data_IF_887971257921
#
_entry.id   IF_887971257921
#
_cell.length_a   1.000
_cell.length_b   1.000
_cell.length_c   1.000
_cell.angle_alpha   90.00
_cell.angle_beta   90.00
_cell.angle_gamma   90.00
#
_symmetry.space_group_name_H-M   'P 1'
#
loop_
_entity.id
_entity.type
_entity.pdbx_description
1 polymer ?
#
# COMPACT_ATOMS: atom_id res chain seq x y z
N UNK A 1 -25.68 -6.64 -7.42
CA UNK A 1 -25.92 -7.10 -5.51
C UNK A 1 -24.91 -7.31 -4.80
N UNK A 2 -24.30 -7.51 -3.85
CA UNK A 2 -22.85 -8.37 -3.61
C UNK A 2 -23.25 -9.91 -4.24
N UNK A 3 -22.89 -10.26 -4.68
CA UNK A 3 -22.18 -11.05 -4.98
C UNK A 3 -22.04 -12.38 -3.92
N UNK A 4 -22.98 -13.67 -4.28
CA UNK A 4 -22.75 -14.56 -3.04
C UNK A 4 -22.90 -15.88 -3.77
N UNK A 5 -21.84 -16.58 -3.55
CA UNK A 5 -21.60 -18.17 -3.45
C UNK A 5 -21.03 -18.80 -2.51
N UNK A 6 -20.79 -20.29 -3.01
CA UNK A 6 -20.26 -21.32 -2.02
C UNK A 6 -19.14 -21.95 -2.25
N UNK A 7 -18.23 -22.46 -1.16
CA UNK A 7 -16.78 -23.02 -1.95
C UNK A 7 -17.59 -24.24 -2.30
N UNK A 8 -16.97 -24.49 -3.30
CA UNK A 8 -16.69 -26.16 -4.15
C UNK A 8 -15.48 -26.49 -4.22
N UNK A 9 -14.49 -26.11 -3.82
CA UNK A 9 -13.25 -26.67 -3.81
C UNK A 9 -12.03 -25.60 -3.53
N UNK A 10 -11.22 -26.22 -2.85
CA UNK A 10 -10.03 -25.66 -1.65
C UNK A 10 -8.67 -26.83 -1.69
N UNK A 11 -7.89 -25.47 -2.67
CA UNK A 11 -6.95 -26.23 -2.78
C UNK A 11 -5.33 -24.98 -2.59
N UNK A 12 -4.81 -24.99 -1.18
CA UNK A 12 -3.91 -24.19 -0.21
C UNK A 12 -4.37 -23.07 -0.47
N UNK A 13 -4.24 -22.38 -1.02
CA UNK A 13 -4.60 -20.65 -0.68
C UNK A 13 -5.63 -20.49 -1.81
N UNK A 14 -5.77 -21.18 -2.88
CA UNK A 14 -6.72 -20.77 -3.99
C UNK A 14 -8.34 -21.37 -3.87
N UNK A 15 -9.25 -21.45 -4.19
CA UNK A 15 -10.86 -21.52 -3.74
C UNK A 15 -11.41 -21.32 -4.85
N UNK A 16 -12.19 -22.39 -4.91
CA UNK A 16 -13.03 -22.41 -6.14
C UNK A 16 -14.82 -21.67 -5.56
N UNK A 17 -15.66 -21.04 -5.88
CA UNK A 17 -16.25 -20.69 -5.33
C UNK A 17 -17.97 -20.70 -6.73
N UNK A 18 -18.99 -21.27 -6.46
CA UNK A 18 -19.92 -21.22 -7.52
C UNK A 18 -21.48 -20.49 -7.03
N UNK A 19 -21.61 -19.70 -8.04
CA UNK A 19 -22.92 -18.82 -7.46
C UNK A 19 -22.27 -17.70 -7.52
N UNK A 20 -21.44 -17.46 -8.44
CA UNK A 20 -20.28 -15.67 -7.96
C UNK A 20 -20.88 -14.78 -9.64
N UNK A 21 -21.41 -15.55 -10.21
CA UNK A 21 -21.79 -14.73 -12.17
C UNK A 21 -22.02 -13.13 -11.57
N UNK A 22 -22.04 -12.60 -10.24
CA UNK A 22 -22.30 -11.19 -10.46
C UNK A 22 -20.30 -10.68 -10.04
N UNK A 23 -19.57 -11.50 -9.46
CA UNK A 23 -18.93 -11.11 -8.90
C UNK A 23 -17.54 -10.56 -10.22
N UNK A 24 -17.15 -9.40 -9.53
CA UNK A 24 -15.67 -8.97 -10.31
C UNK A 24 -14.63 -9.31 -10.58
N UNK A 25 -14.16 -9.10 -11.63
CA UNK A 25 -12.03 -9.51 -11.44
C UNK A 25 -11.31 -8.73 -10.54
N UNK A 26 -10.51 -9.12 -9.46
CA UNK A 26 -10.15 -8.26 -8.54
C UNK A 26 -11.15 -7.95 -7.69
N UNK A 27 -12.31 -8.23 -7.66
CA UNK A 27 -13.51 -7.69 -6.51
C UNK A 27 -12.86 -8.68 -5.05
N UNK A 28 -12.64 -7.76 -3.52
CA UNK A 28 -12.42 -8.43 -2.65
C UNK A 28 -13.80 -9.26 -2.02
N UNK A 29 -13.46 -10.51 -1.85
CA UNK A 29 -14.48 -11.38 -1.19
C UNK A 29 -14.37 -11.82 0.45
N UNK A 30 -15.33 -11.85 0.77
CA UNK A 30 -15.20 -12.79 2.35
C UNK A 30 -15.39 -14.59 2.18
N UNK A 31 -14.18 -15.43 2.43
CA UNK A 31 -14.27 -16.67 2.46
C UNK A 31 -14.38 -17.28 3.38
N UNK A 32 -15.48 -18.39 4.03
CA UNK A 32 -16.13 -19.10 4.99
C UNK A 32 -16.62 -18.32 5.91
N UNK A 33 -17.00 -19.39 6.95
CA UNK A 33 -17.41 -18.80 8.02
C UNK A 33 -16.72 -17.94 8.94
N UNK A 34 -15.43 -18.28 8.82
CA UNK A 34 -14.75 -17.52 8.74
C UNK A 34 -14.35 -15.83 8.37
N UNK A 35 -14.62 -15.92 7.70
CA UNK A 35 -14.86 -14.27 6.69
C UNK A 35 -13.57 -14.28 6.07
N UNK A 36 -12.25 -14.92 5.96
CA UNK A 36 -11.66 -14.98 5.44
C UNK A 36 -11.15 -13.65 4.12
N UNK A 37 -10.46 -13.03 4.09
CA UNK A 37 -10.58 -11.94 3.19
C UNK A 37 -9.52 -12.69 1.77
N UNK A 38 -10.25 -12.31 0.69
CA UNK A 38 -9.66 -12.96 -0.61
C UNK A 38 -10.03 -12.17 -2.00
N UNK A 39 -9.27 -12.29 -3.16
CA UNK A 39 -9.75 -11.75 -4.40
C UNK A 39 -10.05 -12.64 -5.38
N UNK A 40 -10.96 -12.18 -6.08
CA UNK A 40 -10.92 -12.64 -7.31
C UNK A 40 -10.40 -12.79 -8.36
N UNK A 41 -9.75 -13.61 -8.49
CA UNK A 41 -8.75 -13.64 -9.76
C UNK A 41 -9.19 -14.18 -11.13
N UNK A 42 -10.12 -15.22 -11.10
CA UNK A 42 -10.35 -15.60 -12.61
C UNK A 42 -12.13 -15.94 -12.35
N UNK A 43 -12.68 -15.69 -13.24
CA UNK A 43 -13.95 -15.88 -13.70
C UNK A 43 -14.37 -17.18 -15.34
N UNK A 44 -15.14 -17.83 -14.61
CA UNK A 44 -15.33 -18.97 -15.47
C UNK A 44 -17.00 -19.16 -15.10
N UNK A 45 -17.54 -18.81 -16.46
CA UNK A 45 -19.01 -18.67 -16.18
C UNK A 45 -19.74 -18.22 -14.59
N UNK A 46 -20.46 -19.11 -13.61
CA UNK A 46 -20.78 -19.18 -12.46
C UNK A 46 -19.42 -19.33 -11.54
N UNK A 47 -18.66 -19.70 -11.89
CA UNK A 47 -17.40 -20.01 -10.56
C UNK A 47 -16.27 -18.77 -10.76
N UNK A 48 -15.91 -18.99 -9.37
CA UNK A 48 -15.34 -17.68 -9.30
C UNK A 48 -13.54 -18.72 -8.91
N UNK A 49 -12.06 -18.17 -8.96
CA UNK A 49 -11.55 -18.02 -8.27
C UNK A 49 -11.01 -17.30 -8.19
N UNK A 50 -10.36 -17.44 -6.38
CA UNK A 50 -10.62 -16.66 -5.67
C UNK A 50 -8.75 -17.26 -4.75
N UNK A 51 -8.08 -16.27 -4.54
CA UNK A 51 -7.14 -16.25 -3.72
C UNK A 51 -7.07 -15.85 -2.57
N UNK A 52 -7.20 -16.59 -1.43
CA UNK A 52 -7.26 -16.18 -0.08
C UNK A 52 -5.55 -15.65 0.23
N UNK A 53 -6.04 -14.22 1.17
CA UNK A 53 -4.81 -13.62 2.30
C UNK A 53 -4.55 -13.97 3.30
N UNK A 54 -5.25 -14.97 3.46
CA UNK A 54 -4.94 -15.78 4.65
C UNK A 54 -5.08 -17.34 4.77
N UNK A 55 -4.63 -17.81 5.78
CA UNK A 55 -4.35 -19.49 5.84
C UNK A 55 -5.82 -20.25 5.30
N UNK A 56 -6.51 -21.00 4.65
CA UNK A 56 -7.14 -21.94 3.97
C UNK A 56 -7.60 -22.78 4.99
N UNK A 57 -6.44 -22.79 5.78
CA UNK A 57 -6.71 -24.55 6.75
C UNK A 57 -8.19 -24.44 7.17
N UNK A 58 -8.79 -25.28 7.36
CA UNK A 58 -9.96 -25.83 7.81
C UNK A 58 -11.60 -24.90 7.09
N UNK A 59 -11.22 -24.52 6.24
CA UNK A 59 -12.22 -23.94 5.48
C UNK A 59 -12.64 -25.39 4.71
N UNK A 60 -14.17 -25.41 4.32
CA UNK A 60 -14.78 -26.63 3.63
C UNK A 60 -15.69 -26.51 2.42
N UNK A 61 -15.97 -26.93 1.42
CA UNK A 61 -16.99 -26.85 1.03
C UNK A 61 -18.12 -26.73 1.53
N UNK A 62 -19.20 -26.18 0.45
CA UNK A 62 -20.55 -25.17 1.32
C UNK A 62 -20.68 -24.27 2.07
N UNK A 63 -19.39 -23.89 2.34
CA UNK A 63 -19.13 -22.79 3.33
C UNK A 63 -19.30 -21.31 2.38
N UNK A 64 -19.81 -19.93 3.32
CA UNK A 64 -20.49 -18.66 2.21
C UNK A 64 -18.85 -17.85 1.78
N UNK A 65 -19.55 -17.66 0.47
CA UNK A 65 -18.59 -16.67 -0.22
C UNK A 65 -19.41 -15.35 -0.32
N UNK A 66 -18.87 -14.27 0.01
CA UNK A 66 -19.78 -12.98 -0.11
C UNK A 66 -18.45 -12.03 -0.56
N UNK A 67 -18.99 -11.35 -2.12
CA UNK A 67 -18.21 -10.30 -2.71
C UNK A 67 -18.53 -8.79 -1.46
N UNK A 68 -17.42 -7.88 -1.49
CA UNK A 68 -17.84 -6.62 -1.30
C UNK A 68 -18.00 -5.40 -1.88
N UNK A 69 -18.24 -6.09 -3.71
CA UNK A 69 -18.65 -5.74 -4.49
C UNK A 69 -17.52 -4.28 -4.57
N UNK A 70 -16.13 -4.40 -4.36
CA UNK A 70 -15.11 -3.26 -4.12
C UNK A 70 -13.93 -3.95 -4.40
N UNK A 71 -12.68 -3.59 -5.48
CA UNK A 71 -11.57 -4.14 -5.49
C UNK A 71 -10.70 -4.02 -3.88
N UNK A 72 -9.61 -4.91 -4.03
CA UNK A 72 -9.02 -4.49 -2.89
C UNK A 72 -8.13 -3.18 -2.61
N UNK A 73 -8.65 -2.26 -1.31
CA UNK A 73 -8.54 -0.97 -1.32
C UNK A 73 -7.88 -0.66 -0.09
N UNK A 74 -6.95 0.33 0.44
CA UNK A 74 -6.14 0.36 1.35
C UNK A 74 -7.41 1.81 1.74
N UNK A 75 -7.05 2.19 3.57
CA UNK A 75 -7.55 3.35 3.96
C UNK A 75 -6.63 4.30 3.66
N UNK A 76 -6.88 5.70 3.03
CA UNK A 76 -5.75 6.81 3.00
C UNK A 76 -6.29 7.89 3.59
N UNK A 77 -5.58 8.35 4.92
CA UNK A 77 -5.99 9.12 5.40
C UNK A 77 -4.84 9.78 7.24
N UNK A 78 -4.88 10.59 7.64
CA UNK A 78 -4.60 10.69 8.93
C UNK A 78 -4.23 9.59 9.85
N UNK A 79 -3.25 9.83 10.79
CA UNK A 79 -3.16 8.23 11.37
C UNK A 79 -1.72 6.83 10.52
N UNK A 80 -1.52 6.78 9.73
CA UNK A 80 -0.80 6.05 8.89
C UNK A 80 0.71 6.33 9.21
N UNK A 81 1.02 7.11 9.62
CA UNK A 81 2.64 7.74 9.51
C UNK A 81 2.83 6.56 11.19
N UNK A 82 4.07 6.31 11.18
CA UNK A 82 4.02 5.42 12.54
C UNK A 82 3.63 3.98 12.93
N UNK A 83 2.64 3.65 12.02
CA UNK A 83 1.80 2.74 11.98
C UNK A 83 2.77 1.28 11.27
N UNK A 84 2.42 0.11 11.57
CA UNK A 84 2.93 -1.41 11.52
C UNK A 84 2.03 -2.10 10.41
N UNK A 85 1.82 -2.34 9.17
CA UNK A 85 0.91 -3.17 8.87
C UNK A 85 1.41 -3.90 8.10
N UNK A 86 0.16 -5.16 7.98
CA UNK A 86 0.50 -6.67 7.42
C UNK A 86 0.27 -6.23 5.68
N UNK A 87 0.22 -6.77 4.93
CA UNK A 87 0.14 -7.15 3.25
C UNK A 87 -1.59 -6.34 2.84
N UNK A 88 -2.50 -6.57 4.04
CA UNK A 88 -3.65 -5.85 3.35
C UNK A 88 -3.93 -5.15 4.58
N UNK A 89 -3.22 -3.84 5.08
CA UNK A 89 -3.28 -2.86 5.79
C UNK A 89 -3.85 -3.15 7.00
N UNK A 90 -3.86 -4.18 7.51
CA UNK A 90 -4.43 -4.08 9.01
C UNK A 90 -3.37 -4.04 9.86
N UNK A 91 -3.16 -3.20 11.03
CA UNK A 91 -2.23 -2.82 11.97
C UNK A 91 -1.69 -4.20 13.04
N UNK A 92 -0.55 -4.22 12.91
CA UNK A 92 -0.49 -5.41 13.55
C UNK A 92 -0.54 -5.23 14.96
N UNK A 93 -0.25 -4.53 15.83
CA UNK A 93 -0.75 -4.22 17.06
C UNK A 93 -1.41 -4.47 17.68
N UNK A 94 -2.53 -4.03 16.67
CA UNK A 94 -4.08 -4.29 17.31
C UNK A 94 -4.31 -5.95 16.63
N UNK A 95 -4.04 -6.54 15.90
CA UNK A 95 -3.83 -7.68 15.79
C UNK A 95 -3.44 -8.27 16.64
N UNK A 96 -2.18 -8.39 17.35
CA UNK A 96 -1.35 -8.92 18.27
C UNK A 96 -2.16 -8.83 19.77
N UNK A 97 -3.29 -7.27 20.02
CA UNK A 97 -3.77 -7.26 21.33
C UNK A 97 -5.04 -8.12 20.78
N UNK A 98 -5.62 -8.44 19.77
CA UNK A 98 -7.22 -9.35 19.89
C UNK A 98 -6.14 -11.02 19.57
N UNK A 99 -5.52 -11.35 19.19
CA UNK A 99 -5.09 -12.78 19.36
C UNK A 99 -3.55 -13.25 19.77
N UNK A 100 -3.05 -12.11 20.56
CA UNK A 100 -1.77 -12.58 21.08
C UNK A 100 -0.43 -12.93 19.83
N UNK A 101 -0.06 -13.46 20.22
CA UNK A 101 1.63 -13.47 19.56
C UNK A 101 1.54 -14.49 18.35
N UNK A 102 0.17 -14.69 17.77
CA UNK A 102 0.17 -15.40 16.35
C UNK A 102 -1.33 -14.62 15.57
N UNK A 103 -1.11 -14.50 14.24
CA UNK A 103 -1.73 -13.97 13.83
C UNK A 103 -3.41 -14.97 13.82
N UNK A 104 -4.45 -14.13 14.22
CA UNK A 104 -5.32 -15.12 13.95
C UNK A 104 -6.16 -15.12 12.72
N UNK A 105 -7.00 -15.92 12.29
CA UNK A 105 -7.55 -15.90 11.49
C UNK A 105 -8.93 -14.90 11.15
N UNK A 106 -9.19 -14.36 9.86
CA UNK A 106 -10.42 -13.82 10.08
C UNK A 106 -10.76 -12.23 11.05
N UNK A 107 -9.47 -12.19 11.71
CA UNK A 107 -9.43 -10.90 12.20
C UNK A 107 -10.25 -9.67 11.69
N UNK A 108 -11.07 -8.85 11.47
CA UNK A 108 -10.88 -7.62 10.89
C UNK A 108 -10.95 -6.67 12.11
N UNK A 109 -9.64 -5.76 11.61
CA UNK A 109 -9.17 -4.15 12.34
C UNK A 109 -9.64 -3.07 11.38
N UNK A 110 -9.26 -2.21 11.91
CA UNK A 110 -9.70 -0.96 11.47
C UNK A 110 -8.12 -0.72 10.72
N UNK A 111 -7.76 0.00 9.83
CA UNK A 111 -6.11 0.33 9.12
C UNK A 111 -5.87 1.44 10.58
N UNK A 112 -6.75 2.31 11.12
CA UNK A 112 -5.93 3.30 11.80
C UNK A 112 -7.03 3.42 12.79
N UNK A 113 -6.39 4.22 14.20
CA UNK A 113 -7.78 4.38 14.95
C UNK A 113 -8.43 5.57 14.41
N UNK A 114 -9.84 5.05 14.24
CA UNK A 114 -11.12 5.71 14.05
C UNK A 114 -11.36 6.69 15.20
N UNK A 115 -10.66 6.42 16.47
CA UNK A 115 -11.67 7.17 18.00
C UNK A 115 -10.58 8.64 18.21
N UNK A 116 -9.39 8.30 17.45
CA UNK A 116 -8.45 9.47 17.91
C UNK A 116 -8.78 10.59 16.92
N UNK A 117 -8.72 11.91 17.98
CA UNK A 117 -9.50 13.05 17.23
C UNK A 117 -8.13 13.89 16.96
N UNK A 118 -8.15 14.49 15.53
CA UNK A 118 -7.10 15.10 14.67
C UNK A 118 -7.18 17.06 14.96
N UNK A 119 -7.01 18.13 15.02
CA UNK A 119 -7.02 18.97 14.58
C UNK A 119 -7.06 19.63 13.63
N UNK A 120 -8.00 19.76 13.26
CA UNK A 120 -8.36 20.34 11.50
C UNK A 120 -8.31 21.52 11.33
N UNK A 121 -7.67 22.11 10.63
CA UNK A 121 -7.70 23.50 9.94
C UNK A 121 -8.56 23.25 8.45
N UNK A 122 -9.29 24.05 8.28
CA UNK A 122 -9.62 23.93 6.96
C UNK A 122 -9.25 24.83 5.70
N UNK A 123 -8.98 25.00 4.93
CA UNK A 123 -8.36 25.87 3.97
C UNK A 123 -9.83 26.32 2.94
N UNK A 124 -10.68 25.77 2.91
CA UNK A 124 -11.63 25.94 2.12
C UNK A 124 -12.76 26.83 2.68
N UNK A 125 -13.67 27.48 2.04
CA UNK A 125 -15.04 28.31 2.80
C UNK A 125 -15.91 27.53 1.85
N UNK A 126 -17.42 27.72 2.25
CA UNK A 126 -18.62 27.47 1.51
C UNK A 126 -18.57 28.42 0.65
N UNK A 127 -18.94 27.81 -0.87
CA UNK A 127 -19.25 28.54 -2.05
C UNK A 127 -17.88 28.20 -2.71
N UNK A 128 -16.54 27.55 -2.28
CA UNK A 128 -15.80 27.50 -2.87
C UNK A 128 -15.62 26.08 -4.06
N UNK A 129 -15.33 26.29 -4.96
CA UNK A 129 -15.19 25.07 -6.48
C UNK A 129 -14.11 24.11 -5.82
N UNK A 130 -14.03 22.87 -6.29
CA UNK A 130 -13.53 21.81 -5.55
C UNK A 130 -13.44 21.04 -7.08
N UNK A 131 -12.13 20.15 -7.18
CA UNK A 131 -12.08 19.16 -7.99
C UNK A 131 -11.11 18.20 -7.11
N UNK A 132 -11.14 16.71 -7.92
CA UNK A 132 -10.55 16.12 -7.52
C UNK A 132 -8.93 16.15 -7.19
N UNK A 133 -8.37 15.92 -5.79
CA UNK A 133 -7.49 16.00 -5.09
C UNK A 133 -6.76 17.65 -4.61
N UNK A 134 -8.03 18.51 -4.92
CA UNK A 134 -8.01 19.53 -4.02
C UNK A 134 -7.43 19.47 -2.79
N UNK A 135 -7.49 20.66 -1.77
CA UNK A 135 -6.33 20.53 -0.37
C UNK A 135 -8.02 21.09 0.45
N UNK A 136 -8.76 20.70 1.68
CA UNK A 136 -9.66 21.22 1.88
C UNK A 136 -8.98 21.72 3.35
N UNK A 137 -8.02 20.83 3.87
CA UNK A 137 -7.58 21.24 5.21
C UNK A 137 -6.46 21.17 5.49
N UNK A 138 -6.01 20.83 6.76
CA UNK A 138 -4.51 20.27 6.91
C UNK A 138 -4.82 20.07 8.44
N UNK A 139 -4.34 18.93 8.63
CA UNK A 139 -4.11 18.24 10.25
C UNK A 139 -2.52 18.12 10.40
N UNK A 140 -2.09 18.04 11.52
CA UNK A 140 -1.09 18.24 12.20
C UNK A 140 -0.98 16.26 12.34
N UNK A 141 -0.46 15.37 11.68
CA UNK A 141 -0.54 13.99 11.50
C UNK A 141 0.20 13.40 12.99
N UNK A 142 1.69 13.68 13.00
CA UNK A 142 2.91 13.51 13.73
C UNK A 142 3.50 15.12 13.73
N UNK A 143 4.56 15.21 14.98
CA UNK A 143 5.41 16.33 14.95
C UNK A 143 6.55 16.71 13.88
N UNK A 144 6.15 16.02 12.74
CA UNK A 144 6.90 16.23 11.62
C UNK A 144 6.42 16.38 10.06
N UNK A 145 5.11 15.73 10.13
CA UNK A 145 4.25 15.55 9.14
C UNK A 145 3.08 16.62 9.38
N UNK A 146 2.79 17.42 8.61
CA UNK A 146 1.73 17.85 8.10
C UNK A 146 0.36 17.62 7.24
N UNK A 147 -0.56 16.73 7.42
CA UNK A 147 -1.04 16.03 6.38
C UNK A 147 -2.06 16.79 5.93
N UNK A 148 -2.11 16.80 4.26
CA UNK A 148 -3.32 17.43 3.98
C UNK A 148 -4.47 16.81 3.69
N UNK A 149 -5.46 16.90 3.94
CA UNK A 149 -6.29 16.61 3.26
C UNK A 149 -6.90 17.09 2.07
N UNK A 150 -7.27 15.64 1.51
CA UNK A 150 -7.66 15.70 -0.18
C UNK A 150 -8.82 15.46 -0.76
N UNK A 151 -9.47 15.97 -1.72
CA UNK A 151 -10.72 15.43 -2.25
C UNK A 151 -10.42 13.81 -2.80
N UNK A 152 -11.11 12.91 -2.96
CA UNK A 152 -10.75 12.09 -3.15
C UNK A 152 -10.51 12.03 -4.72
N UNK A 153 -9.52 11.16 -5.53
CA UNK A 153 -9.47 11.79 -6.68
C UNK A 153 -10.33 10.96 -7.93
N UNK A 154 -11.69 10.21 -7.53
CA UNK A 154 -12.70 9.96 -8.29
C UNK A 154 -13.45 10.92 -7.91
N UNK A 155 -13.87 12.02 -6.95
CA UNK A 155 -14.30 12.70 -7.03
C UNK A 155 -14.75 13.54 -8.56
N UNK A 156 -15.88 13.98 -9.07
CA UNK A 156 -15.93 14.57 -10.22
C UNK A 156 -15.87 16.01 -10.30
N UNK A 157 -16.11 16.84 -9.09
CA UNK A 157 -15.90 17.81 -8.69
C UNK A 157 -17.24 18.66 -8.33
N UNK A 158 -17.23 19.80 -7.47
CA UNK A 158 -18.37 20.68 -7.00
C UNK A 158 -18.22 21.95 -6.68
N UNK A 159 -19.21 22.49 -5.52
CA UNK A 159 -18.69 22.99 -4.78
C UNK A 159 -19.45 23.03 -3.32
N UNK A 160 -18.48 23.20 -2.35
CA UNK A 160 -18.34 23.01 -0.65
C UNK A 160 -19.88 23.81 -0.30
N UNK A 161 -20.90 22.90 -0.25
CA UNK A 161 -21.87 23.33 0.51
C UNK A 161 -21.62 23.73 1.76
N UNK A 162 -21.44 22.84 2.81
CA UNK A 162 -20.97 22.98 4.15
C UNK A 162 -19.33 22.47 4.20
N UNK A 163 -18.69 23.52 5.13
CA UNK A 163 -17.36 22.41 5.78
C UNK A 163 -17.62 23.00 7.17
N UNK A 164 -16.86 22.15 8.59
CA UNK A 164 -16.49 22.65 9.60
C UNK A 164 -16.04 23.59 9.87
N UNK A 165 -15.99 24.33 11.01
CA UNK A 165 -14.99 25.42 11.41
C UNK A 165 -13.57 24.17 11.88
N UNK A 166 -12.82 25.25 12.06
CA UNK A 166 -11.53 24.42 12.69
C UNK A 166 -11.71 23.89 14.22
N UNK A 167 -11.31 22.78 14.35
CA UNK A 167 -11.91 22.09 15.53
C UNK A 167 -10.92 20.55 15.38
N UNK A 168 -11.00 20.04 16.42
CA UNK A 168 -10.84 18.87 16.86
C UNK A 168 -11.68 17.93 16.60
N UNK A 169 -11.55 16.86 15.56
CA UNK A 169 -12.40 15.54 14.95
C UNK A 169 -11.98 14.63 14.43
N UNK A 170 -12.82 13.34 15.06
CA UNK A 170 -12.29 12.25 14.42
C UNK A 170 -12.19 11.95 12.89
N UNK A 171 -11.86 10.59 12.51
CA UNK A 171 -12.05 10.31 11.27
C UNK A 171 -13.17 10.35 10.82
N UNK A 172 -14.30 9.26 11.38
CA UNK A 172 -15.30 9.21 10.74
C UNK A 172 -16.26 10.79 10.61
N UNK A 173 -16.19 11.80 11.16
CA UNK A 173 -16.80 12.82 11.19
C UNK A 173 -16.53 13.32 9.93
N UNK A 174 -18.15 13.71 9.41
CA UNK A 174 -18.27 14.55 7.88
C UNK A 174 -17.89 16.02 7.30
N UNK A 175 -16.22 15.94 7.16
CA UNK A 175 -15.96 17.64 7.45
C UNK A 175 -15.95 18.49 6.41
N UNK A 176 -16.71 17.64 5.04
CA UNK A 176 -17.48 18.94 4.16
C UNK A 176 -18.43 17.76 3.26
N UNK A 177 -19.33 18.70 2.59
CA UNK A 177 -20.43 18.25 1.63
C UNK A 177 -20.00 18.88 0.49
N UNK A 178 -19.95 18.31 -1.02
CA UNK A 178 -20.16 19.22 -1.91
C UNK A 178 -21.41 18.55 -2.77
N UNK A 179 -21.92 19.69 -3.54
CA UNK A 179 -22.74 19.82 -4.37
C UNK A 179 -22.49 20.07 -5.57
N UNK A 180 -22.73 18.91 -6.68
CA UNK A 180 -22.54 19.32 -8.25
C UNK A 180 -23.20 18.13 -8.76
N UNK A 181 -22.79 17.75 -10.28
CA UNK A 181 -23.21 16.96 -11.11
C UNK A 181 -23.73 16.04 -10.34
N UNK A 182 -22.71 15.39 -9.57
CA UNK A 182 -22.67 13.68 -8.54
C UNK A 182 -23.56 13.90 -7.78
N UNK A 183 -24.65 14.55 -7.06
CA UNK A 183 -25.40 15.24 -5.93
C UNK A 183 -24.59 15.29 -4.86
N UNK A 184 -24.96 15.31 -3.66
CA UNK A 184 -23.98 15.68 -2.66
C UNK A 184 -23.56 14.67 -1.69
N UNK A 185 -21.99 15.11 -2.20
CA UNK A 185 -21.04 14.12 -1.59
C UNK A 185 -20.45 14.16 -0.32
N UNK A 186 -20.61 13.40 0.69
CA UNK A 186 -19.76 13.57 2.20
C UNK A 186 -18.11 13.47 1.72
N UNK A 187 -17.19 13.91 2.89
CA UNK A 187 -16.00 13.96 2.53
C UNK A 187 -15.54 14.28 3.75
N UNK A 188 -15.02 13.02 4.22
CA UNK A 188 -14.28 12.87 5.11
C UNK A 188 -12.36 13.07 5.27
N UNK A 189 -11.86 12.69 6.96
CA UNK A 189 -10.50 13.18 6.76
C UNK A 189 -9.89 11.84 6.43
N UNK A 190 -10.72 10.37 5.61
CA UNK A 190 -10.07 9.67 4.73
C UNK A 190 -10.58 9.23 3.63
N UNK A 191 -9.77 8.65 2.82
CA UNK A 191 -10.93 7.82 1.88
C UNK A 191 -9.89 6.63 1.44
N UNK A 192 -11.15 5.38 0.68
CA UNK A 192 -10.67 4.53 0.37
C UNK A 192 -9.84 4.30 -1.19
N UNK A 193 -8.72 3.83 -1.62
CA UNK A 193 -8.29 3.44 -3.17
C UNK A 193 -7.54 2.48 -3.24
N UNK A 194 -8.27 1.90 -4.01
CA UNK A 194 -7.86 0.48 -5.23
C UNK A 194 -6.27 0.71 -4.77
N UNK A 195 -5.78 -0.72 -4.29
CA UNK A 195 -3.93 -0.80 -4.73
C UNK A 195 -3.46 -1.20 -5.73
N UNK A 196 -4.60 -1.83 -6.71
CA UNK A 196 -3.95 -2.07 -8.17
C UNK A 196 -4.11 -0.98 -9.32
N UNK A 197 -4.64 -0.13 -8.85
CA UNK A 197 -4.60 1.45 -9.76
C UNK A 197 -3.89 2.68 -8.67
N UNK A 198 -2.95 3.19 -10.38
CA UNK A 198 -1.93 3.87 -9.71
C UNK A 198 -2.68 5.34 -9.58
N UNK A 199 -2.49 6.23 -8.61
CA UNK A 199 -3.40 7.55 -8.02
C UNK A 199 -2.63 8.37 -9.46
N UNK A 200 -3.70 9.09 -9.90
CA UNK A 200 -3.76 10.10 -10.86
C UNK A 200 -2.72 11.17 -10.33
N UNK A 201 -2.34 12.03 -11.27
CA UNK A 201 -1.53 13.36 -11.51
C UNK A 201 -1.69 14.26 -12.53
N UNK A 202 -1.25 15.67 -12.35
CA UNK A 202 -1.25 16.25 -13.37
C UNK A 202 -0.44 16.30 -14.83
N UNK A 203 0.74 16.39 -13.81
CA UNK A 203 1.89 16.18 -15.06
C UNK A 203 3.24 15.57 -14.46
N UNK A 204 3.39 14.65 -15.18
CA UNK A 204 5.65 13.76 -14.44
C UNK A 204 6.05 14.58 -15.17
N UNK A 205 7.36 14.74 -14.16
CA UNK A 205 8.50 15.75 -14.55
C UNK A 205 9.75 15.14 -14.81
N UNK A 206 10.81 15.53 -15.66
CA UNK A 206 11.86 14.67 -15.62
C UNK A 206 12.76 14.82 -14.42
N UNK A 207 13.27 13.84 -14.37
CA UNK A 207 14.24 13.70 -12.77
C UNK A 207 15.63 14.54 -12.97
N UNK A 208 15.57 15.44 -12.66
CA UNK A 208 16.33 16.87 -12.68
C UNK A 208 17.19 16.83 -10.89
N UNK A 209 16.27 16.72 -10.11
CA UNK A 209 16.90 16.61 -8.57
C UNK A 209 17.38 15.41 -7.92
N UNK A 210 18.43 15.74 -7.57
CA UNK A 210 19.24 14.24 -6.94
C UNK A 210 18.34 13.98 -5.64
N UNK A 211 18.12 12.94 -5.36
CA UNK A 211 18.17 12.13 -3.86
C UNK A 211 19.52 11.68 -3.53
N UNK A 212 19.59 12.32 -2.31
CA UNK A 212 21.04 12.87 -1.57
C UNK A 212 20.95 11.32 -0.94
N UNK A 213 21.51 10.13 -0.62
CA UNK A 213 21.21 9.00 0.16
C UNK A 213 21.63 9.12 1.47
N UNK A 214 23.02 9.87 1.12
CA UNK A 214 23.75 10.07 2.38
C UNK A 214 25.20 8.84 2.39
N UNK A 215 24.76 7.85 1.60
CA UNK A 215 26.05 6.71 1.14
C UNK A 215 27.09 7.37 -0.08
N UNK A 216 28.41 7.46 0.19
CA UNK A 216 28.85 8.50 -1.07
C UNK A 216 29.38 7.47 -1.98
N UNK A 217 29.24 6.11 -1.79
CA UNK A 217 29.32 5.31 -3.05
C UNK A 217 28.25 5.55 -4.05
N UNK A 218 26.78 5.91 -3.57
CA UNK A 218 25.64 5.83 -4.05
C UNK A 218 25.45 7.40 -4.87
N UNK A 219 25.83 8.31 -3.99
CA UNK A 219 25.87 9.41 -4.54
C UNK A 219 26.68 9.94 -5.34
N UNK A 220 28.30 9.14 -5.38
CA UNK A 220 29.20 9.61 -6.37
C UNK A 220 29.20 8.56 -7.72
N UNK A 221 28.46 7.42 -7.58
CA UNK A 221 28.82 6.82 -8.64
C UNK A 221 27.89 6.54 -9.45
N UNK A 222 26.92 6.13 -8.23
CA UNK A 222 25.13 5.62 -9.03
C UNK A 222 24.12 6.95 -8.33
N UNK A 223 23.77 7.92 -8.49
CA UNK A 223 23.53 8.96 -8.08
C UNK A 223 21.77 8.52 -8.95
N UNK A 224 20.75 8.60 -7.51
CA UNK A 224 19.66 8.56 -7.88
C UNK A 224 18.62 9.74 -7.42
N UNK A 225 17.88 10.28 -8.63
CA UNK A 225 17.20 11.60 -8.26
C UNK A 225 15.63 10.86 -7.70
N UNK A 226 15.40 12.16 -7.08
CA UNK A 226 13.66 11.91 -6.75
C UNK A 226 12.81 11.81 -7.36
N UNK A 227 12.34 10.74 -7.45
CA UNK A 227 11.11 10.21 -8.59
C UNK A 227 11.79 8.99 -9.13
N UNK A 228 13.20 8.73 -9.03
CA UNK A 228 13.56 7.68 -9.80
C UNK A 228 13.86 6.46 -8.92
N UNK A 229 13.70 4.98 -9.90
CA UNK A 229 14.42 3.80 -9.76
C UNK A 229 15.30 3.04 -9.47
N UNK A 230 15.29 2.78 -8.52
CA UNK A 230 16.69 2.02 -7.90
C UNK A 230 17.26 0.57 -7.81
N UNK A 231 17.72 -0.34 -8.13
CA UNK A 231 17.72 -1.54 -7.32
C UNK A 231 18.86 -1.88 -6.95
N UNK A 232 18.85 -2.54 -6.03
CA UNK A 232 20.04 -3.37 -4.97
C UNK A 232 20.65 -4.88 -5.25
N UNK A 233 20.76 -5.20 -6.37
CA UNK A 233 21.04 -6.45 -6.76
C UNK A 233 21.99 -7.26 -5.55
N UNK A 234 21.64 -8.56 -5.33
CA UNK A 234 23.24 -8.83 -4.64
C UNK A 234 22.57 -10.67 -3.98
N UNK A 235 23.76 -11.61 -3.63
CA UNK A 235 23.08 -12.44 -2.93
C UNK A 235 22.79 -12.56 -1.61
N UNK A 236 22.14 -13.30 -0.84
CA UNK A 236 21.62 -13.38 0.42
C UNK A 236 22.96 -13.23 1.44
N UNK A 237 22.67 -12.26 2.37
CA UNK A 237 23.99 -11.85 2.96
C UNK A 237 25.01 -10.88 2.84
N UNK A 238 24.94 -10.35 1.21
CA UNK A 238 25.93 -9.36 0.62
C UNK A 238 25.38 -8.05 1.45
N UNK A 239 24.43 -7.73 2.64
CA UNK A 239 24.18 -6.75 3.29
C UNK A 239 23.17 -5.69 2.44
N UNK A 240 22.37 -5.94 1.57
CA UNK A 240 21.12 -5.63 0.52
C UNK A 240 20.32 -4.62 1.48
N UNK A 241 19.64 -5.55 2.53
CA UNK A 241 18.58 -4.91 3.86
C UNK A 241 19.48 -3.77 4.44
N UNK A 242 20.79 -4.28 5.26
CA UNK A 242 21.62 -2.84 5.38
C UNK A 242 21.60 -1.88 5.19
N UNK A 243 22.01 -1.65 3.69
CA UNK A 243 22.11 -0.41 2.27
C UNK A 243 20.67 0.29 2.37
N UNK A 244 19.80 -0.63 2.63
CA UNK A 244 18.14 -0.26 2.48
C UNK A 244 18.17 0.54 3.47
N UNK A 245 18.25 -0.15 5.23
CA UNK A 245 18.14 0.71 6.22
C UNK A 245 18.87 1.87 6.09
N UNK A 246 20.39 1.87 5.83
CA UNK A 246 20.93 3.35 5.76
C UNK A 246 20.21 4.38 4.77
N UNK A 247 19.35 4.25 3.61
CA UNK A 247 18.98 4.76 2.45
C UNK A 247 17.33 5.50 3.49
N UNK A 248 16.83 4.20 4.05
CA UNK A 248 15.65 5.07 4.67
C UNK A 248 15.98 6.01 6.11
N UNK A 249 17.10 5.69 6.65
CA UNK A 249 17.96 6.37 7.32
C UNK A 249 18.16 8.07 6.85
N UNK A 250 18.91 8.13 6.18
CA UNK A 250 19.61 8.65 5.62
C UNK A 250 18.94 9.73 4.42
N UNK A 251 18.49 9.44 3.96
CA UNK A 251 17.43 9.77 2.32
C UNK A 251 16.89 11.34 2.55
N UNK A 252 16.98 11.93 1.76
CA UNK A 252 16.78 13.41 1.55
C UNK A 252 15.38 13.11 0.65
N UNK A 253 13.94 12.97 1.96
CA UNK A 253 12.87 12.39 2.11
C UNK A 253 12.17 12.98 2.74
N UNK A 254 10.61 13.33 3.24
CA UNK A 254 9.93 13.64 3.95
C UNK A 254 9.08 12.27 4.60
N UNK A 255 8.87 11.50 4.14
CA UNK A 255 8.40 10.10 4.04
C UNK A 255 9.10 8.93 3.97
N UNK A 256 9.06 8.25 4.76
CA UNK A 256 9.38 6.18 4.02
C UNK A 256 8.78 5.67 4.08
N UNK A 257 8.74 5.21 3.53
CA UNK A 257 7.51 3.82 3.37
C UNK A 257 8.18 2.41 3.16
N UNK A 258 8.72 1.47 4.05
CA UNK A 258 9.59 0.43 4.23
C UNK A 258 8.16 -0.82 3.90
N UNK A 259 8.58 -1.80 2.92
CA UNK A 259 8.08 -3.01 2.57
C UNK A 259 8.77 -4.05 2.80
N UNK A 260 8.68 -4.95 3.80
CA UNK A 260 9.06 -6.40 4.21
C UNK A 260 8.74 -7.34 3.61
N UNK A 261 8.46 -7.82 2.12
CA UNK A 261 8.36 -8.69 1.55
C UNK A 261 8.76 -10.05 1.60
N UNK A 262 8.50 -11.37 2.20
CA UNK A 262 8.76 -12.24 2.38
C UNK A 262 10.25 -12.26 3.14
N UNK A 263 10.38 -11.38 3.62
CA UNK A 263 11.39 -11.37 5.03
C UNK A 263 11.43 -12.19 6.09
N UNK A 264 12.69 -12.55 6.22
CA UNK A 264 12.38 -13.11 7.95
C UNK A 264 11.73 -12.46 9.32
N UNK A 265 11.53 -13.03 9.93
CA UNK A 265 10.62 -12.42 11.12
C UNK A 265 11.59 -11.32 11.89
N UNK A 266 13.53 -12.14 12.31
CA UNK A 266 13.93 -11.02 12.57
C UNK A 266 14.57 -10.44 12.31
N UNK A 267 15.12 -10.14 10.65
CA UNK A 267 14.92 -8.54 9.95
C UNK A 267 13.58 -7.59 9.90
N UNK A 268 12.69 -8.20 10.29
CA UNK A 268 11.78 -7.03 10.41
C UNK A 268 11.71 -6.92 11.60
N UNK A 269 11.98 -7.49 13.04
CA UNK A 269 11.89 -7.17 13.97
C UNK A 269 13.34 -6.46 14.54
N UNK A 270 13.97 -6.48 14.07
CA UNK A 270 15.32 -5.61 14.07
C UNK A 270 14.79 -4.18 13.47
N UNK A 271 14.53 -3.88 12.37
CA UNK A 271 13.61 -3.12 12.02
C UNK A 271 12.66 -2.32 13.47
N UNK A 272 12.11 -3.04 13.81
CA UNK A 272 10.64 -2.33 14.54
C UNK A 272 11.51 -1.97 15.97
N UNK A 273 12.41 -2.72 16.35
CA UNK A 273 13.23 -2.42 17.61
C UNK A 273 14.19 -1.25 17.04
N UNK A 274 14.92 -0.74 16.60
CA UNK A 274 15.83 0.10 16.16
C UNK A 274 15.11 1.30 15.81
N UNK A 275 14.12 1.31 15.28
CA UNK A 275 13.52 2.48 14.56
C UNK A 275 13.08 3.49 14.98
N UNK A 276 12.26 2.97 16.30
CA UNK A 276 11.79 4.12 17.09
C UNK A 276 13.00 4.63 18.02
N UNK A 277 14.34 4.14 18.35
CA UNK A 277 15.06 4.80 19.11
C UNK A 277 16.74 5.05 17.93
N UNK A 278 16.54 5.37 16.89
CA UNK A 278 17.14 5.98 15.76
C UNK A 278 16.38 7.14 15.24
N UNK A 279 16.79 8.37 15.62
CA UNK A 279 16.76 9.71 15.19
C UNK A 279 17.00 9.92 14.00
N UNK A 280 16.21 10.74 13.24
CA UNK A 280 16.02 11.38 12.21
C UNK A 280 17.44 12.53 12.38
N UNK A 281 18.85 12.39 11.41
CA UNK A 281 19.77 13.09 11.33
C UNK A 281 19.23 14.50 11.25
N UNK A 282 18.24 14.82 10.42
CA UNK A 282 17.30 16.27 9.70
C UNK A 282 16.63 16.90 10.98
N UNK A 283 15.43 15.74 11.88
CA UNK A 283 14.37 16.60 12.64
C UNK A 283 14.84 16.28 14.08
N UNK A 284 16.12 15.58 14.23
CA UNK A 284 15.95 14.84 15.67
C UNK A 284 15.33 14.11 16.90
N UNK A 285 13.91 14.05 15.57
CA UNK A 285 12.78 13.12 15.92
C UNK A 285 12.90 11.76 15.41
N UNK A 286 12.36 10.85 16.53
CA UNK A 286 12.29 9.27 15.85
C UNK A 286 12.07 9.30 14.21
N UNK A 287 13.01 8.01 13.64
CA UNK A 287 12.57 8.35 12.39
C UNK A 287 11.22 7.67 12.36
N UNK A 288 10.97 6.92 13.27
CA UNK A 288 9.32 6.38 12.81
C UNK A 288 8.19 7.37 12.70
N UNK A 289 8.42 8.29 13.26
CA UNK A 289 7.22 10.07 13.18
C UNK A 289 7.34 10.05 11.81
N UNK A 290 7.99 9.03 10.80
CA UNK A 290 8.59 9.36 9.05
C UNK A 290 7.77 8.41 8.46
N UNK A 291 7.92 6.98 8.88
CA UNK A 291 7.69 6.14 8.46
C UNK A 291 6.58 5.08 8.85
N UNK A 292 6.03 4.61 7.42
CA UNK A 292 5.20 3.48 7.37
C UNK A 292 5.91 2.32 7.30
N UNK A 293 5.54 1.18 8.13
CA UNK A 293 5.82 -0.19 7.90
C UNK A 293 4.97 -1.07 7.05
N UNK A 294 4.95 -1.52 6.32
CA UNK A 294 3.96 -2.93 5.44
C UNK A 294 4.77 -4.10 5.73
N UNK A 295 4.96 -5.11 6.75
CA UNK A 295 5.63 -6.01 7.08
C UNK A 295 4.06 -7.42 6.45
N UNK A 296 5.50 -7.90 5.61
CA UNK A 296 4.92 -9.81 5.31
C UNK A 296 5.96 -10.44 5.49
N UNK A 297 5.82 -11.04 6.56
CA UNK A 297 7.16 -12.05 6.61
C UNK A 297 7.42 -13.37 5.74
N UNK A 298 7.96 -14.29 5.49
CA UNK A 298 7.68 -15.48 5.00
C UNK A 298 7.19 -16.57 5.53
N UNK A 299 7.00 -16.03 6.87
CA UNK A 299 5.79 -17.74 6.90
C UNK A 299 4.29 -16.79 6.85
N UNK A 300 4.18 -15.57 6.44
CA UNK A 300 2.87 -14.94 5.84
C UNK A 300 1.98 -16.03 4.52
N UNK A 301 1.03 -15.76 4.27
CA UNK A 301 -0.02 -16.03 2.88
C UNK A 301 1.23 -15.67 1.85
N UNK A 302 1.25 -16.46 0.63
CA UNK A 302 1.74 -16.10 -0.73
C UNK A 302 1.12 -14.90 -0.99
N UNK A 303 -0.61 -14.92 -1.52
CA UNK A 303 -1.22 -13.65 -2.20
C UNK A 303 -0.88 -12.45 -1.01
N UNK A 304 -0.88 -12.77 0.19
CA UNK A 304 -0.23 -11.14 0.80
C UNK A 304 1.08 -10.41 0.54
N UNK A 305 2.02 -11.45 0.18
CA UNK A 305 3.23 -10.55 -0.37
C UNK A 305 3.24 -10.13 -1.97
N UNK A 306 1.91 -9.97 -2.26
CA UNK A 306 1.76 -9.39 -3.76
C UNK A 306 1.18 -8.05 -3.39
N UNK A 307 0.01 -8.14 -2.52
CA UNK A 307 -0.72 -7.38 -1.92
C UNK A 307 -0.31 -6.30 -1.06
N UNK A 308 1.15 -6.61 -0.54
CA UNK A 308 2.59 -6.13 0.48
C UNK A 308 2.79 -4.86 -0.61
N UNK A 309 3.30 -5.07 -1.55
CA UNK A 309 3.94 -4.08 -2.61
C UNK A 309 2.94 -3.22 -3.30
N UNK A 310 1.74 -3.61 -3.44
CA UNK A 310 1.27 -2.87 -4.16
C UNK A 310 0.32 -1.65 -2.98
N UNK A 311 0.12 -2.42 -1.65
CA UNK A 311 -0.51 -1.46 -0.35
C UNK A 311 0.71 -0.34 -0.17
N UNK A 312 2.20 -0.58 0.14
CA UNK A 312 3.21 0.30 0.01
C UNK A 312 3.17 1.21 -0.67
N UNK A 313 3.40 0.59 -1.82
CA UNK A 313 3.31 2.05 -3.22
C UNK A 313 2.10 2.93 -3.11
N UNK A 314 0.80 2.16 -2.95
CA UNK A 314 -0.39 2.70 -2.82
C UNK A 314 -0.56 4.64 -2.00
N UNK A 315 0.20 3.71 -0.93
CA UNK A 315 0.79 4.96 0.52
C UNK A 315 1.48 5.70 -0.24
N UNK A 316 2.71 5.15 -0.67
CA UNK A 316 3.77 6.01 -1.08
C UNK A 316 3.19 7.14 -1.72
N UNK A 317 2.32 6.83 -2.92
CA UNK A 317 1.63 7.86 -3.81
C UNK A 317 0.82 8.79 -3.14
N UNK A 318 0.07 8.35 -1.92
CA UNK A 318 -1.08 9.20 -1.63
C UNK A 318 -0.03 10.45 -0.79
N UNK A 319 1.20 10.39 -0.18
CA UNK A 319 2.06 11.27 0.79
C UNK A 319 2.55 12.16 -0.83
N UNK A 320 3.12 11.68 -2.01
CA UNK A 320 3.39 12.04 -2.94
C UNK A 320 2.07 13.23 -3.62
N UNK A 321 1.01 13.21 -3.24
CA UNK A 321 -0.01 13.75 -4.13
C UNK A 321 -0.30 14.87 -3.01
N UNK A 322 0.06 14.46 -1.51
CA UNK A 322 0.14 16.16 -0.65
C UNK A 322 1.75 17.10 -1.47
N UNK A 323 1.95 16.77 -1.81
CA UNK A 323 3.81 17.45 -2.78
C UNK A 323 4.66 17.26 -1.37
N UNK A 324 4.96 15.71 -1.11
CA UNK A 324 5.84 15.46 -0.42
C UNK A 324 6.81 14.53 -0.84
N UNK A 325 8.03 14.61 -0.78
CA UNK A 325 9.08 13.64 -1.50
C UNK A 325 9.40 12.07 -0.63
N UNK A 326 9.10 10.93 -1.11
CA UNK A 326 9.25 10.05 -0.54
C UNK A 326 10.09 8.91 -1.04
N UNK A 327 10.30 7.93 0.19
CA UNK A 327 11.29 6.85 -0.52
C UNK A 327 10.68 5.82 0.06
N UNK A 328 10.38 4.65 -1.23
CA UNK A 328 10.16 3.58 -1.17
C UNK A 328 11.01 2.69 -1.14
N UNK A 329 10.96 1.41 0.14
CA UNK A 329 12.03 0.63 -0.29
C UNK A 329 11.35 -0.68 -0.30
N UNK A 330 11.65 -1.31 -0.92
CA UNK A 330 10.87 -2.82 -1.40
C UNK A 330 12.00 -4.30 -1.18
N UNK A 331 11.74 -4.43 0.10
CA UNK A 331 13.19 -5.90 0.46
C UNK A 331 12.00 -6.69 0.84
N UNK A 332 11.92 -7.61 -0.41
CA UNK A 332 12.60 -8.28 -1.24
C UNK A 332 11.57 -8.30 -2.79
N UNK A 333 11.53 -8.03 -3.73
CA UNK A 333 11.03 -7.66 -4.97
C UNK A 333 11.18 -9.34 -5.37
N UNK A 334 12.68 -10.00 -5.34
CA UNK A 334 12.46 -11.15 -5.79
C UNK A 334 11.46 -11.97 -4.90
N UNK A 335 11.09 -12.12 -3.66
CA UNK A 335 10.36 -12.50 -3.15
C UNK A 335 8.50 -12.55 -3.62
N UNK A 336 8.48 -11.53 -3.80
CA UNK A 336 7.57 -11.33 -4.66
C UNK A 336 7.45 -11.70 -5.70
N UNK A 337 8.27 -11.79 -7.09
CA UNK A 337 8.01 -12.64 -8.22
C UNK A 337 7.98 -13.99 -7.76
N UNK A 338 8.88 -14.72 -7.39
CA UNK A 338 8.69 -16.02 -6.33
C UNK A 338 7.09 -15.93 -6.10
N UNK A 339 6.42 -15.32 -5.25
CA UNK A 339 5.18 -15.54 -5.38
C UNK A 339 3.93 -15.55 -6.31
N UNK A 340 4.50 -14.90 -7.27
CA UNK A 340 4.34 -15.28 -8.80
C UNK A 340 3.93 -16.06 -9.75
N UNK A 341 5.29 -16.10 -9.25
CA UNK A 341 5.27 -18.19 -9.61
C UNK A 341 4.75 -18.99 -9.15
N UNK A 342 4.43 -19.06 -7.63
CA UNK A 342 3.92 -19.77 -7.24
C UNK A 342 2.48 -19.75 -7.39
N UNK A 343 1.42 -18.61 -7.26
CA UNK A 343 0.56 -18.46 -7.99
C UNK A 343 0.24 -19.07 -9.00
N UNK A 344 0.72 -18.51 -10.32
CA UNK A 344 0.79 -18.92 -11.57
C UNK A 344 0.84 -20.34 -11.88
N UNK A 345 1.69 -21.60 -10.90
CA UNK A 345 1.74 -22.65 -10.96
C UNK A 345 0.09 -23.40 -10.23
N UNK A 346 -0.12 -22.88 -9.20
CA UNK A 346 -1.46 -23.07 -8.72
C UNK A 346 -2.89 -22.93 -9.56
N UNK A 347 -2.40 -21.63 -10.50
CA UNK A 347 -3.76 -21.28 -11.26
C UNK A 347 -3.53 -22.70 -13.25
N UNK A 348 -2.25 -23.36 -12.80
CA UNK A 348 -2.37 -23.99 -14.14
C UNK A 348 -1.84 -23.19 -15.30
N UNK A 349 -1.33 -22.15 -14.97
CA UNK A 349 -0.88 -21.14 -16.41
C UNK A 349 0.34 -21.92 -16.78
N UNK A 350 0.63 -21.66 -17.93
CA UNK A 350 1.80 -22.03 -18.49
C UNK A 350 3.37 -21.57 -18.49
N UNK A 351 3.90 -22.13 -17.61
CA UNK A 351 5.50 -21.54 -17.16
C UNK A 351 5.97 -20.85 -18.50
N UNK A 352 6.58 -19.64 -18.31
CA UNK A 352 8.12 -19.16 -19.02
C UNK A 352 9.39 -19.53 -18.31
N UNK A 353 10.69 -18.68 -18.32
CA UNK A 353 11.76 -19.22 -17.81
C UNK A 353 11.79 -19.84 -15.95
N UNK A 354 12.55 -20.50 -15.97
CA UNK A 354 12.26 -20.99 -14.11
C UNK A 354 11.32 -21.37 -13.31
N UNK A 355 10.09 -21.31 -14.37
CA UNK A 355 8.79 -21.49 -14.09
C UNK A 355 7.98 -20.16 -13.56
N UNK A 356 8.91 -19.09 -13.60
CA UNK A 356 7.75 -17.68 -13.76
C UNK A 356 7.31 -17.32 -14.45
N UNK A 357 5.83 -16.73 -14.50
CA UNK A 357 4.65 -16.42 -15.36
C UNK A 357 5.02 -15.50 -16.50
N UNK A 358 4.78 -15.64 -17.54
CA UNK A 358 4.91 -14.43 -19.02
C UNK A 358 4.78 -13.20 -18.46
N UNK A 359 4.23 -12.73 -17.74
CA UNK A 359 3.82 -11.51 -17.19
C UNK A 359 4.54 -10.99 -15.88
N UNK A 360 5.20 -11.72 -15.75
CA UNK A 360 6.51 -11.00 -14.84
C UNK A 360 6.82 -9.82 -14.93
N UNK A 361 7.56 -9.99 -16.00
CA UNK A 361 7.99 -8.34 -16.89
C UNK A 361 7.30 -7.38 -16.66
N UNK A 362 5.81 -7.86 -17.42
CA UNK A 362 5.18 -6.46 -17.22
C UNK A 362 4.46 -6.18 -15.95
N UNK A 363 4.65 -6.85 -15.15
CA UNK A 363 4.36 -7.01 -13.50
C UNK A 363 5.26 -5.98 -12.62
N UNK A 364 6.37 -6.38 -12.87
CA UNK A 364 7.54 -5.40 -12.71
C UNK A 364 7.66 -3.77 -12.79
N UNK A 365 7.13 -3.94 -14.62
CA UNK A 365 7.60 -2.48 -15.13
C UNK A 365 5.93 -1.46 -14.61
N UNK A 366 5.32 -2.39 -14.20
CA UNK A 366 3.74 -1.53 -14.14
C UNK A 366 3.88 -1.11 -12.58
N UNK A 367 4.62 -1.85 -11.59
CA UNK A 367 5.32 -1.44 -10.36
C UNK A 367 6.59 -0.41 -10.45
N UNK A 368 7.58 -0.66 -10.86
CA UNK A 368 8.68 0.37 -10.84
C UNK A 368 8.10 1.61 -11.22
N UNK A 369 7.14 1.82 -13.11
CA UNK A 369 6.67 3.08 -13.19
C UNK A 369 6.05 3.63 -12.10
N UNK A 370 5.43 3.21 -11.08
CA UNK A 370 4.50 4.07 -10.28
C UNK A 370 6.00 5.46 -9.68
N UNK A 371 6.25 4.83 -9.77
CA UNK A 371 7.76 6.21 -9.16
C UNK A 371 8.00 7.35 -10.16
N UNK A 372 8.26 8.20 -9.91
CA UNK A 372 7.82 9.37 -10.61
C UNK A 372 8.17 10.71 -9.44
N UNK A 373 8.54 11.57 -10.21
CA UNK A 373 8.63 12.87 -9.54
C UNK A 373 7.09 13.86 -10.40
N UNK A 374 6.17 13.76 -9.92
CA UNK A 374 4.78 14.24 -10.42
C UNK A 374 4.35 15.79 -9.52
N UNK A 375 3.51 16.41 -10.69
CA UNK A 375 2.60 17.77 -10.14
C UNK A 375 1.59 16.84 -10.12
N UNK A 376 1.19 17.02 -8.43
CA UNK A 376 -0.29 16.32 -7.96
C UNK A 376 -1.38 17.06 -8.77
N UNK A 377 -2.27 16.34 -8.51
CA UNK A 377 -3.82 17.04 -9.08
C UNK A 377 -4.30 17.77 -7.95
N UNK A 378 -5.42 18.86 -8.39
CA UNK A 378 -6.08 19.84 -7.48
C UNK A 378 -5.21 20.96 -7.15
N UNK A 379 -5.98 21.93 -6.73
CA UNK A 379 -4.98 22.88 -5.95
C UNK A 379 -4.89 23.22 -4.63
N UNK A 380 -4.03 23.40 -3.91
CA UNK A 380 -2.65 24.04 -4.64
C UNK A 380 -1.67 23.56 -5.44
N UNK A 381 -1.27 23.99 -6.28
CA UNK A 381 -0.06 23.10 -7.10
C UNK A 381 1.06 22.86 -6.30
N UNK A 382 1.05 21.70 -6.24
CA UNK A 382 2.10 20.87 -5.35
C UNK A 382 3.00 19.67 -6.16
N UNK A 383 4.24 19.63 -5.96
CA UNK A 383 5.08 18.80 -6.64
C UNK A 383 5.31 17.88 -5.52
N UNK A 384 5.64 16.79 -5.63
CA UNK A 384 5.62 15.72 -4.99
C UNK A 384 6.59 14.79 -5.63
N UNK A 385 7.39 13.48 -4.81
CA UNK A 385 8.11 12.75 -5.65
C UNK A 385 8.00 11.46 -4.98
N UNK A 386 8.04 10.04 -5.68
CA UNK A 386 7.57 8.86 -5.17
C UNK A 386 9.48 8.39 -5.90
N UNK A 387 10.40 8.11 -4.97
CA UNK A 387 11.58 6.80 -5.17
C UNK A 387 11.40 5.65 -4.64
N UNK A 388 11.77 4.99 -5.94
CA UNK A 388 11.91 3.81 -5.20
C UNK A 388 13.02 2.47 -5.42
N UNK A 389 13.29 2.01 -4.29
CA UNK A 389 14.29 1.29 -4.26
C UNK A 389 14.32 0.19 -4.23
N UNK A 390 14.46 -1.14 -4.95
CA UNK A 390 13.62 -2.56 -4.83
C UNK A 390 15.50 -3.26 -4.22
N UNK A 391 15.21 -4.29 -3.64
CA UNK A 391 16.56 -5.33 -3.13
C UNK A 391 16.04 -7.05 -4.05
N UNK A 392 16.75 -6.93 -4.99
CA UNK A 392 17.05 -7.77 -5.77
C UNK A 392 17.71 -9.34 -4.93
N UNK A 393 17.17 -10.50 -5.16
CA UNK A 393 17.72 -11.72 -4.37
C UNK A 393 18.21 -12.56 -5.23
N UNK A 394 18.79 -12.18 -5.96
CA UNK A 394 19.08 -13.39 -7.64
C UNK A 394 19.89 -14.92 -6.76
N UNK A 395 19.53 -15.82 -7.10
CA UNK A 395 19.85 -17.43 -6.17
C UNK A 395 21.09 -17.53 -7.43
N UNK A 396 21.99 -17.68 -6.17
CA UNK A 396 23.37 -17.58 -6.09
C UNK A 396 24.39 -16.66 -6.62
N UNK A 397 23.41 -15.46 -6.68
CA UNK A 397 24.25 -14.03 -6.94
C UNK A 397 24.19 -13.91 -8.70
N UNK A 398 23.33 -14.78 -9.48
CA UNK A 398 23.14 -15.35 -10.72
C UNK A 398 22.48 -13.86 -11.39
N UNK A 399 23.00 -13.08 -12.39
CA UNK A 399 22.27 -11.78 -12.98
C UNK A 399 21.45 -12.60 -14.50
N UNK A 400 22.04 -13.56 -14.69
CA UNK A 400 21.02 -14.79 -15.47
C UNK A 400 19.38 -15.04 -15.21
N UNK A 401 19.17 -15.09 -13.76
CA UNK A 401 17.71 -15.40 -13.15
C UNK A 401 16.64 -14.16 -14.10
N UNK A 402 15.45 -14.59 -14.29
CA UNK A 402 14.68 -13.63 -14.92
C UNK A 402 14.04 -12.52 -14.14
N UNK A 403 14.27 -12.41 -12.85
CA UNK A 403 14.06 -11.21 -11.63
C UNK A 403 15.26 -10.29 -11.54
#
# INVERSE_FOLDING_TARGET
MAAQGRIVWVSGPAVRADGMSEAKMYETVTVGDSKLVGEVIRLTGDVAFIQVYESTSGLKPGEPVVGTGNPLSVLLGPGIIGQLYDGIQRPLRALSEASGSFIGRGITTTPVDMTKKYHFVPSVSNGDEVAAGNVIGIVQETDLIEHSIMVPPDHKGGKIANIVSEGDYDLETVLATTEGDGGNVELKMYHRWPVRKPRPYKNRYDPTVPLLTGQRVIDTFFPIAKGGTGSIPGAFGTGKTVTLHQIAKWADSQVVVYIGCGERGNEMTEVLVEFPHLKDPRSGKPLMDRTVLVANTSNMPVAAREASIYTGVTIAEYYRDMGKDVVLVADSTSRWAEALREMSGRLEEMPAEEGYPSYLASRLAEFYERAGRVRAAGSPDRDGSVTLIGAVSPSGGDFTEPV
#
